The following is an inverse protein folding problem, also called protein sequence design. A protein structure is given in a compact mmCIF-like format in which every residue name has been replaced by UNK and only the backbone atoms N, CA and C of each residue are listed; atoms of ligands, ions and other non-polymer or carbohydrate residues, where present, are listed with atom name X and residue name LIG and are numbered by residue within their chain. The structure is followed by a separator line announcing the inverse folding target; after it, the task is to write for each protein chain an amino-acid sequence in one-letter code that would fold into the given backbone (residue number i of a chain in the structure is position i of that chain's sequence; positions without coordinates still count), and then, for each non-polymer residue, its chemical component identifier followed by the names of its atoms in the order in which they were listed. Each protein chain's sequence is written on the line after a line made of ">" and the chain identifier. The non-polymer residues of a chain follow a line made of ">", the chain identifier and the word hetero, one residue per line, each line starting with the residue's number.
data_IF_333947255409
#
_entry.id   IF_333947255409
#
_cell.length_a   1.000
_cell.length_b   1.000
_cell.length_c   1.000
_cell.angle_alpha   90.00
_cell.angle_beta   90.00
_cell.angle_gamma   90.00
#
_symmetry.space_group_name_H-M   'P 1'
#
loop_
_entity.id
_entity.type
_entity.pdbx_description
1 polymer ?
#
# COMPACT_ATOMS: atom_id res chain seq x y z
N UNK A 1 -4.87 9.58 31.63
CA UNK A 1 -5.32 8.92 30.58
C UNK A 1 -4.45 8.44 29.55
N UNK A 2 -3.97 7.02 29.10
CA UNK A 2 -2.92 6.84 27.70
C UNK A 2 -4.06 6.91 26.65
N UNK A 3 -4.10 7.63 25.37
CA UNK A 3 -4.79 7.29 24.65
C UNK A 3 -3.97 6.76 23.73
N UNK A 4 -5.20 5.57 23.63
CA UNK A 4 -4.93 4.52 22.88
C UNK A 4 -4.74 4.92 21.07
N UNK A 5 -3.74 5.17 20.75
CA UNK A 5 -3.20 5.96 19.32
C UNK A 5 -3.45 4.81 18.14
N UNK A 6 -4.47 4.22 17.71
CA UNK A 6 -4.71 3.74 16.48
C UNK A 6 -4.43 3.92 15.13
N UNK A 7 -3.46 2.89 14.85
CA UNK A 7 -3.15 2.90 13.39
C UNK A 7 -3.42 2.01 12.54
N UNK A 8 -3.59 2.43 11.28
CA UNK A 8 -4.14 1.97 10.36
C UNK A 8 -3.08 2.06 8.85
N UNK A 9 -3.24 1.12 8.10
CA UNK A 9 -2.72 0.80 6.91
C UNK A 9 -2.97 2.17 6.04
N UNK A 10 -2.73 1.94 4.51
CA UNK A 10 -3.44 3.05 3.03
C UNK A 10 -3.66 2.15 2.51
N UNK A 11 -4.24 2.23 1.72
CA UNK A 11 -4.47 1.68 0.49
C UNK A 11 -5.25 2.03 -0.59
N UNK A 12 -5.16 1.87 -2.01
CA UNK A 12 -6.02 2.59 -2.98
C UNK A 12 -6.26 1.53 -4.09
N UNK A 13 -7.07 1.93 -4.67
CA UNK A 13 -7.21 1.44 -6.06
C UNK A 13 -6.99 2.57 -7.07
N UNK A 14 -5.73 1.86 -7.64
CA UNK A 14 -5.85 3.07 -9.37
C UNK A 14 -6.19 2.68 -10.48
N UNK A 15 -6.78 3.52 -11.01
CA UNK A 15 -7.38 3.27 -12.30
C UNK A 15 -6.93 4.03 -13.69
N UNK A 16 -6.91 3.70 -14.67
CA UNK A 16 -7.10 4.45 -15.60
C UNK A 16 -7.78 5.71 -15.84
N UNK A 17 -7.81 6.73 -17.11
CA UNK A 17 -8.27 7.55 -16.71
C UNK A 17 -9.95 7.28 -17.47
N UNK A 18 -10.34 6.64 -18.59
CA UNK A 18 -11.50 6.63 -18.66
C UNK A 18 -11.78 4.83 -17.68
N UNK A 19 -11.25 4.86 -16.33
CA UNK A 19 -12.27 3.60 -15.57
C UNK A 19 -12.14 2.04 -16.17
N UNK A 20 -11.63 2.11 -17.29
CA UNK A 20 -11.36 0.46 -18.27
C UNK A 20 -10.31 -0.66 -17.67
N UNK A 21 -9.12 0.00 -16.98
CA UNK A 21 -8.16 -0.79 -16.12
C UNK A 21 -7.98 -0.41 -14.67
N UNK A 22 -7.57 -1.44 -13.79
CA UNK A 22 -7.12 -1.00 -12.82
C UNK A 22 -5.88 -1.81 -12.61
N UNK A 23 -4.65 -0.89 -11.80
CA UNK A 23 -3.35 -1.17 -11.66
C UNK A 23 -3.47 -2.26 -10.40
N UNK A 24 -3.16 -3.00 -10.42
CA UNK A 24 -2.38 -4.06 -9.46
C UNK A 24 -1.27 -4.55 -9.00
N UNK A 25 -0.43 -4.78 -7.91
CA UNK A 25 0.68 -5.19 -7.67
C UNK A 25 0.60 -6.99 -7.84
N UNK A 26 1.81 -7.73 -8.46
CA UNK A 26 1.89 -9.03 -7.95
C UNK A 26 3.77 -9.24 -7.11
N UNK A 27 4.09 -9.28 -6.01
CA UNK A 27 5.22 -9.42 -5.59
C UNK A 27 5.70 -10.69 -5.88
N UNK A 28 7.26 -10.67 -6.15
CA UNK A 28 7.81 -11.51 -6.34
C UNK A 28 8.30 -12.43 -5.29
N UNK A 29 9.23 -13.35 -5.26
CA UNK A 29 9.64 -14.74 -4.92
C UNK A 29 10.62 -13.93 -3.73
N UNK A 30 11.02 -12.78 -3.53
CA UNK A 30 12.18 -11.47 -2.53
C UNK A 30 11.20 -11.28 -2.08
N UNK A 31 10.31 -11.09 -1.93
CA UNK A 31 9.33 -9.95 -1.11
C UNK A 31 9.53 -10.65 0.27
N UNK A 32 9.35 -9.60 0.96
CA UNK A 32 9.64 -10.61 2.82
C UNK A 32 8.57 -11.64 3.37
N UNK A 33 7.25 -11.14 3.02
CA UNK A 33 5.87 -11.85 3.20
C UNK A 33 5.48 -13.04 2.31
N UNK A 34 5.96 -13.94 2.38
CA UNK A 34 5.79 -15.50 1.97
C UNK A 34 3.84 -15.32 1.32
N UNK A 35 3.16 -15.30 2.40
CA UNK A 35 1.47 -14.74 2.00
C UNK A 35 1.08 -14.23 0.56
N UNK A 36 2.04 -12.55 0.38
CA UNK A 36 2.23 -11.76 -0.54
C UNK A 36 2.62 -12.29 -1.79
N UNK A 37 3.81 -13.28 -1.83
CA UNK A 37 4.29 -13.50 -2.85
C UNK A 37 3.38 -14.42 -3.47
N UNK A 38 3.41 -14.25 -5.52
CA UNK A 38 2.81 -14.62 -6.51
C UNK A 38 0.90 -14.26 -6.47
N UNK A 39 0.85 -13.35 -5.49
CA UNK A 39 -0.26 -12.97 -5.57
C UNK A 39 -0.56 -11.58 -6.18
N UNK A 40 -2.16 -10.92 -6.53
CA UNK A 40 -2.08 -10.02 -6.97
C UNK A 40 -3.18 -9.17 -5.83
N UNK A 41 -2.46 -8.04 -5.24
CA UNK A 41 -2.47 -6.78 -4.46
C UNK A 41 -2.88 -5.63 -4.70
N UNK A 42 -3.75 -4.98 -3.85
CA UNK A 42 -3.53 -3.78 -4.06
C UNK A 42 -2.51 -2.65 -3.53
N UNK A 43 -2.31 -1.67 -4.22
CA UNK A 43 -1.30 -0.90 -3.59
C UNK A 43 -1.41 -0.24 -2.41
N UNK A 44 0.08 -0.46 -1.70
CA UNK A 44 -0.27 0.28 -0.30
C UNK A 44 0.18 -0.46 0.91
N UNK A 45 0.36 -0.27 2.12
CA UNK A 45 1.13 -0.67 2.93
C UNK A 45 0.52 -0.08 4.41
N UNK A 46 1.74 -0.28 5.25
CA UNK A 46 1.54 -0.13 6.61
C UNK A 46 1.41 1.25 7.39
N UNK A 47 1.54 2.00 7.89
CA UNK A 47 1.58 2.76 8.91
C UNK A 47 3.05 2.85 9.37
N UNK A 48 3.84 3.27 9.25
CA UNK A 48 5.54 3.86 9.77
C UNK A 48 5.14 5.23 10.70
N UNK A 49 6.40 5.61 11.14
CA UNK A 49 6.17 6.73 12.29
C UNK A 49 6.82 7.75 11.21
N UNK A 50 5.66 9.24 11.13
CA UNK A 50 6.20 10.09 10.79
C UNK A 50 4.60 10.08 9.41
N UNK A 51 4.16 9.08 9.35
CA UNK A 51 3.24 9.10 8.48
C UNK A 51 1.69 9.74 8.54
N UNK A 52 0.97 10.89 7.92
CA UNK A 52 0.18 11.75 9.00
C UNK A 52 -1.35 11.16 8.43
N UNK A 53 -1.72 10.29 7.35
CA UNK A 53 -2.59 10.02 7.10
C UNK A 53 -2.96 8.78 6.29
N UNK A 54 -3.90 8.06 5.78
CA UNK A 54 -3.45 7.02 4.81
C UNK A 54 -3.31 7.15 3.44
N UNK A 55 -3.40 8.58 3.08
CA UNK A 55 -3.18 9.00 1.70
C UNK A 55 -1.77 9.21 1.70
N UNK A 56 -1.21 9.96 2.56
CA UNK A 56 0.72 10.02 2.79
C UNK A 56 1.34 8.86 3.12
N UNK A 57 0.08 7.71 3.80
CA UNK A 57 1.00 6.47 3.34
C UNK A 57 0.84 5.57 1.92
N UNK A 58 -0.31 5.66 1.33
CA UNK A 58 -0.34 5.19 -0.02
C UNK A 58 0.52 5.99 -1.04
N UNK A 59 0.71 7.20 -1.02
CA UNK A 59 2.07 7.78 -1.92
C UNK A 59 3.51 7.35 -1.33
N UNK A 60 3.62 7.03 -0.31
CA UNK A 60 4.84 6.86 0.26
C UNK A 60 5.13 5.72 -0.46
N UNK A 61 4.33 4.53 -0.52
CA UNK A 61 4.39 3.01 -0.69
C UNK A 61 4.33 3.02 -2.31
N UNK A 62 3.58 3.81 -3.03
CA UNK A 62 3.47 3.96 -4.78
C UNK A 62 5.00 4.38 -4.73
N UNK A 63 5.48 5.26 -4.28
CA UNK A 63 7.21 5.59 -4.24
C UNK A 63 8.09 4.54 -4.11
N UNK A 64 7.90 3.43 -2.93
CA UNK A 64 8.73 2.39 -2.62
C UNK A 64 8.93 1.64 -3.88
N UNK A 65 7.48 0.94 -4.65
CA UNK A 65 7.14 -0.09 -4.78
C UNK A 65 7.67 0.23 -6.46
N UNK A 66 7.53 1.29 -7.81
CA UNK A 66 7.86 2.10 -8.40
C UNK A 66 8.85 2.73 -9.08
N UNK A 67 9.98 3.06 -7.81
CA UNK A 67 11.10 3.61 -8.13
C UNK A 67 11.97 2.81 -8.07
#
# INVERSE_FOLDING_TARGET
>A
MNNIVHRHGGVGIVSTYDRKKFLFGMYDSTYPKIKYRGSVNVLGGNFKFGDSSPFEIFKREINEEFS
#
